data_IF_683615995746
#
_entry.id   IF_683615995746
#
_cell.length_a   1.000
_cell.length_b   1.000
_cell.length_c   1.000
_cell.angle_alpha   90.00
_cell.angle_beta   90.00
_cell.angle_gamma   90.00
#
_symmetry.space_group_name_H-M   'P 1'
#
loop_
_entity.id
_entity.type
_entity.pdbx_description
1 polymer ?
#
# COMPACT_ATOMS: atom_id res chain seq x y z
N UNK A 1 -2.93 38.94 14.39
CA UNK A 1 -2.09 37.52 13.05
C UNK A 1 -1.22 38.29 12.71
N UNK A 2 -0.08 39.05 12.59
CA UNK A 2 0.88 39.42 11.42
C UNK A 2 0.37 38.88 10.06
N UNK A 3 0.08 39.17 9.37
CA UNK A 3 -0.41 39.34 7.62
C UNK A 3 1.75 38.67 7.44
N UNK A 4 1.15 37.56 6.58
CA UNK A 4 2.60 37.24 6.21
C UNK A 4 2.30 37.32 4.92
N UNK A 5 3.75 38.08 4.64
CA UNK A 5 4.46 38.39 2.94
C UNK A 5 4.12 37.14 2.23
N UNK A 6 3.80 38.06 0.59
CA UNK A 6 3.60 37.25 -0.64
C UNK A 6 4.50 36.04 -0.46
N UNK A 7 6.01 36.32 -0.55
CA UNK A 7 6.96 35.68 -0.57
C UNK A 7 7.20 34.78 0.72
N UNK A 8 6.76 34.72 2.08
CA UNK A 8 6.51 33.97 3.57
C UNK A 8 5.75 32.70 2.53
N UNK A 9 4.95 33.23 2.41
CA UNK A 9 3.56 32.19 1.71
C UNK A 9 4.37 31.10 0.52
N UNK A 10 5.24 32.07 -0.18
CA UNK A 10 5.84 30.48 -0.83
C UNK A 10 6.71 30.00 -0.58
N UNK A 11 7.52 30.42 0.22
CA UNK A 11 8.61 29.53 1.01
C UNK A 11 8.41 28.85 1.44
N UNK A 12 6.98 28.87 2.76
CA UNK A 12 6.54 27.64 3.24
C UNK A 12 5.81 26.79 2.50
N UNK A 13 5.22 27.08 1.45
CA UNK A 13 4.69 26.37 0.43
C UNK A 13 5.41 25.00 0.16
N UNK A 14 6.88 26.05 -0.74
CA UNK A 14 8.15 25.39 -1.12
C UNK A 14 8.91 24.28 -0.37
N UNK A 15 9.11 24.89 1.01
CA UNK A 15 9.48 23.84 2.44
C UNK A 15 8.50 22.64 2.45
N UNK A 16 7.36 22.78 2.57
CA UNK A 16 6.14 21.93 2.73
C UNK A 16 6.43 21.01 1.52
N UNK A 17 6.56 21.32 0.47
CA UNK A 17 6.55 20.11 -0.96
C UNK A 17 8.08 19.72 -1.24
N UNK A 18 8.64 20.31 -0.74
CA UNK A 18 10.16 19.44 -0.77
C UNK A 18 10.28 18.74 -0.03
N UNK A 19 9.47 18.65 1.71
CA UNK A 19 10.04 17.97 2.88
C UNK A 19 8.66 16.41 2.33
N UNK A 20 7.36 16.64 1.42
CA UNK A 20 6.60 15.92 1.01
C UNK A 20 7.08 14.98 0.49
N UNK A 21 7.79 15.36 -0.89
CA UNK A 21 8.63 14.68 -1.77
C UNK A 21 9.80 13.68 -0.98
N UNK A 22 10.38 14.34 0.10
CA UNK A 22 11.30 13.45 0.78
C UNK A 22 11.11 12.62 1.91
N UNK A 23 9.67 12.78 1.86
CA UNK A 23 8.78 11.33 3.36
C UNK A 23 7.96 11.32 2.15
N UNK A 24 6.91 11.45 2.50
CA UNK A 24 5.53 10.59 2.37
C UNK A 24 5.19 10.64 0.94
N UNK A 25 5.93 11.44 -0.01
CA UNK A 25 5.95 11.34 -1.47
C UNK A 25 7.12 10.80 -2.21
N UNK A 26 8.26 10.31 -1.34
CA UNK A 26 9.26 9.94 -1.53
C UNK A 26 8.98 8.51 -2.51
N UNK A 27 10.24 7.91 -3.50
CA UNK A 27 10.08 6.93 -4.17
C UNK A 27 10.36 5.80 -3.38
N UNK A 28 10.97 5.91 -2.29
CA UNK A 28 11.09 4.73 -1.23
C UNK A 28 10.13 4.35 -0.48
N UNK A 29 8.80 5.44 -0.64
CA UNK A 29 7.67 5.39 0.06
C UNK A 29 6.61 3.82 -0.26
N UNK A 30 7.01 3.51 -2.06
CA UNK A 30 6.31 2.27 -2.51
C UNK A 30 6.27 1.22 -2.31
N UNK A 31 7.38 0.94 -0.68
CA UNK A 31 7.52 -0.20 0.20
C UNK A 31 6.20 -0.43 0.68
N UNK A 32 5.55 0.36 1.08
CA UNK A 32 4.40 0.85 1.54
C UNK A 32 2.86 -0.58 0.62
N UNK A 33 2.78 -0.58 -0.80
CA UNK A 33 2.43 -1.46 -1.62
C UNK A 33 2.39 -3.09 -0.30
N UNK A 34 3.13 -3.18 0.30
CA UNK A 34 3.06 -4.52 0.52
C UNK A 34 1.96 -4.84 1.63
N UNK A 35 1.46 -3.72 1.85
CA UNK A 35 0.21 -3.84 3.10
C UNK A 35 -0.98 -3.60 2.19
N UNK A 36 -0.80 -2.85 0.84
CA UNK A 36 -2.23 -3.35 0.30
C UNK A 36 -2.09 -4.55 -0.22
N UNK A 37 -1.01 -5.38 -0.73
CA UNK A 37 -1.02 -6.58 -0.93
C UNK A 37 -1.36 -7.59 -0.32
N UNK A 38 -1.34 -7.08 0.87
CA UNK A 38 -1.87 -8.33 1.96
C UNK A 38 -3.49 -8.19 2.15
N UNK A 39 -3.89 -6.92 1.88
CA UNK A 39 -5.41 -6.40 2.15
C UNK A 39 -6.04 -6.90 0.97
N UNK A 40 -5.72 -6.85 -0.06
CA UNK A 40 -6.25 -7.34 -1.52
C UNK A 40 -6.23 -8.70 -1.73
N UNK A 41 -5.14 -9.17 -0.92
CA UNK A 41 -4.61 -10.65 -1.67
C UNK A 41 -6.45 -11.69 -0.61
N UNK A 42 -6.65 -10.66 0.39
CA UNK A 42 -8.12 -11.23 1.82
C UNK A 42 -8.82 -11.04 1.16
N UNK A 43 -9.67 -9.85 0.51
CA UNK A 43 -10.48 -9.45 -0.49
C UNK A 43 -10.38 -10.74 -1.64
N UNK A 44 -9.67 -10.82 -2.73
CA UNK A 44 -9.57 -11.31 -3.66
C UNK A 44 -10.21 -13.08 -3.22
N UNK A 45 -9.18 -13.53 -2.36
CA UNK A 45 -9.88 -14.59 -1.60
C UNK A 45 -11.26 -14.73 -1.29
N UNK A 46 -11.86 -13.67 -0.41
CA UNK A 46 -13.75 -13.77 0.21
C UNK A 46 -14.28 -13.59 -1.22
N UNK A 47 -13.72 -12.68 -2.28
CA UNK A 47 -14.43 -12.63 -3.99
C UNK A 47 -14.45 -14.02 -4.56
N UNK A 48 -13.34 -14.44 -4.21
CA UNK A 48 -13.40 -15.33 -5.37
C UNK A 48 -13.99 -16.78 -4.84
N UNK A 49 -14.17 -17.15 -3.74
CA UNK A 49 -15.05 -17.70 -2.63
C UNK A 49 -16.85 -17.03 -2.94
N UNK A 50 -16.78 -16.23 -3.07
CA UNK A 50 -18.35 -15.83 -2.87
C UNK A 50 -18.62 -16.06 -4.82
N UNK A 51 -17.87 -15.84 -5.62
CA UNK A 51 -18.14 -16.12 -6.72
C UNK A 51 -18.72 -17.34 -7.43
N UNK A 52 -17.68 -18.06 -6.54
CA UNK A 52 -17.55 -19.91 -6.99
C UNK A 52 -18.31 -20.55 -6.32
N UNK A 53 -18.79 -20.64 -5.26
CA UNK A 53 -19.36 -21.45 -4.15
C UNK A 53 -20.91 -20.68 -4.26
N UNK A 54 -21.08 -19.52 -3.54
CA UNK A 54 -22.20 -19.09 -3.66
C UNK A 54 -23.13 -18.53 -5.20
N UNK A 55 -22.37 -18.04 -6.27
CA UNK A 55 -23.03 -17.72 -7.26
C UNK A 55 -22.59 -18.71 -8.54
N UNK A 56 -22.02 -19.84 -7.97
CA UNK A 56 -21.51 -20.83 -9.28
C UNK A 56 -20.84 -19.85 -10.50
N UNK A 57 -20.26 -19.12 -10.22
CA UNK A 57 -19.97 -18.07 -11.70
C UNK A 57 -18.32 -18.11 -11.44
N UNK A 58 -17.80 -18.39 -12.41
CA UNK A 58 -15.75 -18.42 -12.67
C UNK A 58 -15.30 -17.16 -12.24
N UNK A 59 -15.07 -16.41 -11.15
CA UNK A 59 -13.96 -15.32 -10.96
C UNK A 59 -13.93 -14.36 -12.19
N UNK A 60 -12.77 -15.18 -12.26
CA UNK A 60 -12.10 -14.77 -13.69
C UNK A 60 -12.77 -14.37 -14.91
N UNK A 61 -14.57 -14.84 -14.90
CA UNK A 61 -15.06 -14.09 -15.78
C UNK A 61 -15.91 -12.85 -15.58
N UNK A 62 -15.89 -12.30 -14.67
CA UNK A 62 -16.29 -11.18 -13.98
C UNK A 62 -15.15 -9.98 -13.94
N UNK A 63 -15.25 -9.05 -14.82
CA UNK A 63 -14.89 -7.53 -14.99
C UNK A 63 -13.69 -7.51 -13.58
N UNK A 64 -14.93 -7.14 -12.76
CA UNK A 64 -14.42 -6.59 -11.33
C UNK A 64 -13.25 -7.38 -10.65
N UNK A 65 -13.64 -8.32 -10.54
CA UNK A 65 -12.42 -9.70 -10.06
C UNK A 65 -11.18 -9.68 -10.81
N UNK A 66 -11.03 -9.25 -12.56
CA UNK A 66 -9.80 -8.77 -12.97
C UNK A 66 -9.30 -8.07 -12.72
N UNK A 67 -10.05 -6.93 -12.32
CA UNK A 67 -9.43 -5.22 -12.03
C UNK A 67 -8.93 -5.48 -10.32
N UNK A 68 -9.31 -6.52 -9.72
CA UNK A 68 -8.99 -6.70 -8.18
C UNK A 68 -7.38 -7.46 -8.64
N UNK A 69 -6.80 -8.14 -9.29
CA UNK A 69 -5.86 -8.73 -9.76
C UNK A 69 -4.88 -8.12 -10.49
N UNK A 70 -5.49 -6.94 -11.50
CA UNK A 70 -4.73 -6.38 -11.44
C UNK A 70 -4.28 -5.38 -10.94
N UNK A 71 -4.90 -4.75 -9.50
CA UNK A 71 -4.61 -3.93 -8.71
C UNK A 71 -3.33 -4.82 -7.90
N UNK A 72 -3.74 -6.10 -7.82
CA UNK A 72 -3.21 -6.98 -6.61
C UNK A 72 -1.45 -6.79 -6.93
N UNK A 73 -1.23 -7.51 -8.70
CA UNK A 73 0.12 -7.30 -9.73
C UNK A 73 0.37 -5.86 -9.69
N UNK A 74 -0.12 -5.03 -9.71
CA UNK A 74 0.45 -3.24 -9.91
C UNK A 74 1.06 -3.49 -8.72
N UNK A 75 0.41 -3.60 -7.23
CA UNK A 75 1.36 -3.35 -6.14
C UNK A 75 2.17 -4.29 -5.36
N UNK A 76 2.47 -5.42 -6.07
CA UNK A 76 3.95 -6.21 -5.87
C UNK A 76 4.69 -5.69 -6.52
N UNK A 77 4.31 -5.10 -8.49
CA UNK A 77 5.66 -5.13 -8.97
C UNK A 77 6.33 -3.22 -8.53
N UNK A 78 5.12 -2.37 -7.91
CA UNK A 78 5.13 -1.17 -7.43
C UNK A 78 6.36 -1.77 -5.85
N UNK A 79 6.47 -2.17 -5.28
CA UNK A 79 7.15 -2.57 -3.83
C UNK A 79 8.81 -2.94 -4.62
N UNK A 80 8.71 -3.24 -5.54
CA UNK A 80 10.35 -3.56 -6.60
C UNK A 80 10.82 -2.27 -6.95
N UNK A 81 10.09 -1.00 -7.35
CA UNK A 81 10.69 0.10 -8.38
C UNK A 81 11.36 0.76 -7.21
N UNK A 82 11.78 0.61 -5.82
CA UNK A 82 12.38 2.02 -4.60
C UNK A 82 13.70 0.54 -4.96
N UNK A 83 13.52 -0.46 -4.96
CA UNK A 83 15.05 -1.43 -5.19
C UNK A 83 16.00 -1.34 -6.58
N UNK A 84 15.04 -0.92 -7.52
CA UNK A 84 16.18 -0.47 -8.70
C UNK A 84 16.40 1.01 -8.87
N UNK A 85 16.92 1.11 -7.27
CA UNK A 85 17.77 1.99 -6.78
C UNK A 85 17.65 3.55 -8.34
N UNK A 86 18.28 3.87 -8.07
CA UNK A 86 19.13 4.94 -9.36
C UNK A 86 18.14 5.68 -10.83
N UNK A 87 17.10 4.09 -10.82
CA UNK A 87 15.90 4.21 -11.59
C UNK A 87 14.90 4.83 -11.42
N UNK A 88 14.24 4.93 -9.99
CA UNK A 88 13.14 5.45 -9.71
C UNK A 88 13.65 7.16 -9.32
N UNK A 89 14.85 7.34 -8.86
CA UNK A 89 15.51 8.82 -8.49
C UNK A 89 15.82 9.84 -9.87
N UNK A 90 16.09 8.77 -10.85
CA UNK A 90 15.99 9.75 -12.45
C UNK A 90 14.98 9.46 -12.80
N UNK A 91 14.11 9.56 -12.83
CA UNK A 91 12.17 9.15 -13.02
C UNK A 91 11.51 9.83 -12.31
N UNK A 92 11.83 11.26 -11.67
CA UNK A 92 10.85 11.70 -11.06
C UNK A 92 9.16 11.61 -10.98
N UNK A 93 9.12 11.68 -11.96
CA UNK A 93 7.57 12.01 -12.79
C UNK A 93 6.68 10.60 -12.11
N UNK A 94 7.40 10.09 -13.21
CA UNK A 94 7.21 8.49 -13.55
C UNK A 94 6.92 8.22 -12.13
N UNK A 95 7.58 8.18 -11.15
CA UNK A 95 8.04 7.35 -9.89
C UNK A 95 6.90 8.17 -9.01
N UNK A 96 7.11 9.27 -8.71
CA UNK A 96 5.72 9.69 -8.44
C UNK A 96 4.00 9.71 -8.76
N UNK A 97 4.35 9.67 -9.93
CA UNK A 97 3.01 9.46 -10.91
C UNK A 97 2.67 7.05 -10.02
N UNK A 98 3.66 6.65 -9.91
CA UNK A 98 3.98 5.30 -9.50
C UNK A 98 3.35 5.19 -8.00
N UNK A 99 3.93 6.17 -7.14
CA UNK A 99 3.66 6.20 -6.06
C UNK A 99 1.73 6.33 -5.81
N UNK A 100 1.51 7.95 -6.40
CA UNK A 100 0.50 8.21 -6.63
C UNK A 100 -0.81 6.77 -6.78
N UNK A 101 -0.65 6.06 -7.74
CA UNK A 101 -1.15 4.84 -8.54
C UNK A 101 -0.54 3.81 -6.91
N UNK A 102 -0.06 3.45 -6.25
CA UNK A 102 0.48 2.66 -4.98
C UNK A 102 -0.65 3.06 -4.02
N UNK A 103 -0.60 4.34 -3.70
CA UNK A 103 -2.01 5.14 -2.53
C UNK A 103 -3.37 4.95 -3.33
N UNK A 104 -3.37 4.89 -4.26
CA UNK A 104 -4.57 4.59 -4.83
C UNK A 104 -5.13 3.33 -4.82
N UNK A 105 -4.43 2.18 -4.90
CA UNK A 105 -4.55 1.16 -4.56
C UNK A 105 -4.61 0.54 -3.44
N UNK A 106 -3.80 0.82 -2.67
CA UNK A 106 -3.70 0.64 -0.96
C UNK A 106 -4.88 1.01 -0.54
N UNK A 107 -5.91 2.40 -0.86
CA UNK A 107 -7.10 2.94 -0.74
C UNK A 107 -8.28 2.44 -0.91
N UNK A 108 -8.43 2.04 -2.52
CA UNK A 108 -9.19 0.97 -3.17
C UNK A 108 -9.04 -0.04 -1.99
N UNK A 109 -8.03 -0.91 -1.97
CA UNK A 109 -8.20 -2.13 -1.30
C UNK A 109 -8.66 -1.75 0.27
N UNK A 110 -8.38 -0.63 1.02
CA UNK A 110 -8.95 -0.38 2.88
C UNK A 110 -10.81 -0.25 2.26
N UNK A 111 -11.28 0.79 0.99
CA UNK A 111 -12.53 0.80 1.13
C UNK A 111 -13.47 -0.83 0.54
N UNK A 112 -12.78 -1.56 -0.24
CA UNK A 112 -13.53 -3.05 -0.25
C UNK A 112 -13.44 -3.72 1.08
N UNK A 113 -12.49 -3.49 2.02
CA UNK A 113 -12.35 -4.29 3.19
C UNK A 113 -13.57 -3.29 3.94
N UNK A 114 -13.78 -2.73 3.74
CA UNK A 114 -14.79 -2.07 4.71
C UNK A 114 -16.08 -2.06 4.59
N UNK A 115 -16.15 -2.33 3.13
CA UNK A 115 -17.51 -2.92 2.41
C UNK A 115 -17.55 -4.36 3.04
N UNK A 116 -16.70 -5.28 2.81
CA UNK A 116 -16.97 -6.42 3.62
C UNK A 116 -17.50 -6.53 5.18
N UNK A 117 -16.52 -5.92 5.84
CA UNK A 117 -17.13 -5.40 7.11
C UNK A 117 -18.34 -4.87 7.54
N UNK A 118 -18.57 -3.71 6.69
CA UNK A 118 -20.32 -3.17 6.72
C UNK A 118 -21.00 -4.33 6.95
N UNK A 119 -21.16 -5.20 5.46
CA UNK A 119 -22.11 -5.86 5.25
C UNK A 119 -21.91 -6.84 6.03
N UNK A 120 -21.25 -7.33 6.77
CA UNK A 120 -20.90 -8.46 7.55
C UNK A 120 -21.60 -8.01 9.06
N UNK A 121 -21.47 -6.90 9.30
CA UNK A 121 -21.88 -6.51 10.50
C UNK A 121 -23.25 -6.26 10.46
N UNK A 122 -23.93 -6.33 9.93
CA UNK A 122 -25.55 -5.83 9.98
C UNK A 122 -25.91 -7.40 9.25
N UNK A 123 -25.70 -8.22 8.82
CA UNK A 123 -25.99 -9.54 8.60
C UNK A 123 -26.22 -10.30 8.99
N UNK A 124 -27.05 -10.90 9.60
CA UNK A 124 -27.28 -11.70 10.70
C UNK A 124 -26.84 -13.30 10.51
N UNK A 125 -27.20 -13.50 9.40
CA UNK A 125 -26.93 -14.28 8.18
C UNK A 125 -26.06 -14.30 7.33
N UNK A 126 -25.31 -15.53 7.01
CA UNK A 126 -24.13 -15.71 6.08
C UNK A 126 -23.78 -14.77 5.14
N UNK A 127 -22.46 -13.82 4.75
CA UNK A 127 -21.94 -13.16 4.11
C UNK A 127 -22.81 -13.05 2.61
N UNK A 128 -22.86 -14.35 2.07
CA UNK A 128 -23.74 -14.62 1.26
C UNK A 128 -25.22 -14.09 0.31
N UNK A 129 -25.83 -14.32 1.46
CA UNK A 129 -27.02 -13.47 1.85
C UNK A 129 -27.14 -12.08 2.36
N UNK A 130 -26.31 -11.82 3.21
CA UNK A 130 -25.87 -10.17 3.26
C UNK A 130 -25.09 -9.18 2.46
N UNK A 131 -24.45 -9.62 1.25
CA UNK A 131 -23.92 -9.36 0.49
C UNK A 131 -24.83 -8.69 -0.76
N UNK A 132 -25.31 -9.47 -1.14
CA UNK A 132 -26.44 -8.70 -2.07
C UNK A 132 -27.62 -8.06 -1.93
N UNK A 133 -27.63 -8.03 -0.27
CA UNK A 133 -28.64 -6.97 0.13
C UNK A 133 -27.98 -6.05 0.62
N UNK A 134 -27.30 -5.69 1.44
CA UNK A 134 -26.69 -4.11 1.99
C UNK A 134 -25.52 -3.76 0.99
N UNK A 135 -24.67 -4.41 0.00
CA UNK A 135 -23.63 -4.03 -0.65
C UNK A 135 -24.73 -2.78 -1.75
N UNK A 136 -25.63 -3.12 -2.19
CA UNK A 136 -26.22 -1.66 -2.27
C UNK A 136 -26.65 -0.47 -1.91
N UNK A 137 -26.57 -0.58 -0.71
CA UNK A 137 -26.71 0.58 0.17
C UNK A 137 -25.18 1.40 0.58
N UNK A 138 -24.15 0.38 0.74
CA UNK A 138 -22.61 0.79 1.03
C UNK A 138 -21.89 1.23 0.17
N UNK A 139 -21.99 0.26 -1.15
CA UNK A 139 -21.21 1.19 -2.56
C UNK A 139 -21.86 2.31 -2.76
N UNK A 140 -22.82 2.89 -2.99
CA UNK A 140 -22.98 4.18 -2.91
C UNK A 140 -22.58 5.17 -1.68
N UNK A 141 -22.65 4.62 -0.73
CA UNK A 141 -22.17 5.99 0.46
C UNK A 141 -20.70 5.76 0.51
N UNK A 142 -19.76 4.74 0.13
CA UNK A 142 -18.36 4.84 0.34
C UNK A 142 -18.10 5.81 -0.62
N UNK A 143 -18.47 5.38 -2.41
CA UNK A 143 -18.31 6.49 -3.25
C UNK A 143 -18.53 7.94 -3.48
N UNK A 144 -20.02 7.91 -2.24
CA UNK A 144 -20.08 9.41 -1.92
C UNK A 144 -18.48 9.67 -1.16
N UNK A 145 -18.62 9.03 -0.22
CA UNK A 145 -17.80 9.76 0.93
C UNK A 145 -16.32 9.85 0.08
N UNK A 146 -15.94 8.90 -0.71
CA UNK A 146 -14.31 9.68 -1.37
C UNK A 146 -14.82 10.76 -2.39
N UNK A 147 -15.60 11.19 -3.50
CA UNK A 147 -15.96 12.11 -3.99
C UNK A 147 -15.85 13.36 -3.37
N UNK A 148 -17.06 13.63 -2.24
CA UNK A 148 -16.93 14.31 -1.17
C UNK A 148 -15.86 14.79 -0.48
N UNK A 149 -14.31 13.58 -0.20
CA UNK A 149 -12.97 13.62 0.40
C UNK A 149 -12.55 14.52 -0.74
N UNK A 150 -12.51 13.86 -2.16
CA UNK A 150 -11.58 14.76 -2.81
C UNK A 150 -11.82 16.24 -3.24
N UNK A 151 -13.13 16.06 -3.26
CA UNK A 151 -13.45 17.69 -3.40
C UNK A 151 -13.57 18.68 -2.27
N UNK A 152 -13.73 18.07 -1.18
CA UNK A 152 -13.28 18.95 0.31
C UNK A 152 -11.32 19.00 0.39
N UNK A 153 -10.44 18.15 -0.17
CA UNK A 153 -9.48 18.47 -0.01
C UNK A 153 -8.73 19.25 -1.19
N UNK A 154 -9.37 18.97 -2.32
CA UNK A 154 -8.75 19.93 -3.60
C UNK A 154 -9.46 21.44 -3.13
N UNK A 155 -10.70 21.99 -2.03
CA UNK A 155 -10.47 23.47 -2.37
C UNK A 155 -9.88 23.69 -0.71
N UNK A 156 -9.39 23.06 0.12
CA UNK A 156 -8.61 22.63 1.35
C UNK A 156 -7.24 22.90 0.81
N UNK A 157 -6.62 22.64 0.03
CA UNK A 157 -5.16 22.59 -0.65
C UNK A 157 -5.34 23.77 -1.32
N UNK A 158 -6.28 24.59 -1.90
CA UNK A 158 -6.56 25.96 -2.51
C UNK A 158 -6.28 27.11 -1.82
N UNK A 159 -6.94 26.68 -0.45
CA UNK A 159 -6.72 27.70 0.44
C UNK A 159 -5.27 27.49 1.90
N UNK A 160 -5.14 26.33 1.29
CA UNK A 160 -3.46 26.32 2.24
C UNK A 160 -2.65 27.09 1.66
N UNK A 161 -2.66 26.63 0.53
CA UNK A 161 -1.53 27.45 -0.27
C UNK A 161 -1.46 28.93 -0.60
N UNK A 162 -3.12 29.27 -0.59
CA UNK A 162 -2.60 31.07 0.04
C UNK A 162 -2.13 31.32 1.00
N UNK A 163 -2.62 30.60 2.48
CA UNK A 163 -1.96 30.87 3.52
C UNK A 163 -0.68 30.41 3.30
N UNK A 164 0.06 29.84 3.13
CA UNK A 164 1.15 29.27 3.11
C UNK A 164 1.23 27.68 4.60
N UNK A 165 1.67 26.26 4.13
CA UNK A 165 1.45 25.72 4.89
C UNK A 165 2.33 25.73 6.50
N UNK A 166 2.31 24.78 7.35
CA UNK A 166 2.93 25.36 8.93
C UNK A 166 4.11 24.97 9.02
N UNK A 167 4.87 25.43 9.92
CA UNK A 167 6.02 24.17 10.14
C UNK A 167 5.79 23.37 10.72
N UNK A 168 4.68 23.12 11.84
CA UNK A 168 4.36 21.76 12.01
C UNK A 168 4.07 21.08 11.42
N UNK A 169 3.38 20.76 9.80
CA UNK A 169 2.91 20.28 9.37
C UNK A 169 3.97 20.04 8.50
N UNK A 170 4.65 21.00 8.03
CA UNK A 170 6.39 20.53 7.07
C UNK A 170 6.94 19.50 8.17
N UNK A 171 7.24 19.68 9.46
CA UNK A 171 7.67 18.36 10.38
C UNK A 171 6.91 17.48 10.93
N UNK A 172 5.66 17.63 10.63
CA UNK A 172 4.93 16.13 10.63
C UNK A 172 5.25 15.43 9.59
N UNK A 173 5.57 15.39 8.22
CA UNK A 173 6.01 14.77 7.30
C UNK A 173 7.16 13.74 7.73
N UNK A 174 8.26 14.68 8.24
CA UNK A 174 9.34 13.68 8.98
C UNK A 174 9.10 13.00 9.63
N UNK A 175 8.51 13.42 10.94
CA UNK A 175 8.08 12.54 11.86
C UNK A 175 7.34 11.16 10.98
N UNK A 176 6.18 11.61 10.42
CA UNK A 176 5.95 10.19 9.76
C UNK A 176 6.72 9.17 9.19
N UNK A 177 8.13 9.60 8.71
CA UNK A 177 9.30 8.99 7.59
C UNK A 177 9.67 8.06 8.70
N UNK A 178 9.86 8.81 9.79
CA UNK A 178 10.74 8.47 11.24
C UNK A 178 9.55 7.80 12.05
N UNK A 179 8.71 7.86 12.62
CA UNK A 179 7.95 6.98 12.94
C UNK A 179 7.01 6.00 12.64
N UNK A 180 6.85 5.75 11.39
CA UNK A 180 6.03 4.91 10.90
C UNK A 180 6.26 3.27 11.44
N UNK A 181 7.54 2.78 11.58
CA UNK A 181 7.93 1.53 12.37
C UNK A 181 8.91 1.81 13.79
N UNK A 182 8.07 3.00 14.43
CA UNK A 182 8.65 2.79 15.93
C UNK A 182 7.66 1.76 16.62
N UNK A 183 8.58 1.59 17.88
CA UNK A 183 7.41 0.53 19.22
C UNK A 183 6.17 1.37 19.18
N UNK A 184 6.05 2.44 19.61
CA UNK A 184 4.91 2.77 20.01
C UNK A 184 3.79 3.11 19.09
N UNK A 185 4.01 2.91 17.51
CA UNK A 185 3.19 2.39 16.36
C UNK A 185 2.49 1.12 16.17
N UNK A 186 3.94 0.05 16.22
CA UNK A 186 3.67 -1.33 16.15
C UNK A 186 2.29 -1.68 17.44
N UNK A 187 2.78 -1.29 18.51
CA UNK A 187 1.80 -1.67 19.97
C UNK A 187 0.15 -0.75 19.48
N UNK A 188 0.52 0.49 18.86
CA UNK A 188 -1.44 1.09 18.44
C UNK A 188 -1.88 0.06 17.57
N UNK A 189 -0.77 -0.45 16.45
CA UNK A 189 -1.86 -1.20 15.30
C UNK A 189 -2.21 -2.53 15.35
N UNK A 190 -1.23 -3.06 17.19
CA UNK A 190 -1.55 -4.28 17.91
C UNK A 190 -2.77 -4.27 18.61
N UNK A 191 -2.81 -2.92 19.30
CA UNK A 191 -3.53 -2.71 20.17
C UNK A 191 -4.97 -2.93 19.84
N UNK A 192 -4.92 -1.79 17.83
CA UNK A 192 -6.12 -1.51 17.39
C UNK A 192 -6.84 -3.04 16.34
N UNK A 193 -5.97 -3.98 16.26
CA UNK A 193 -6.15 -5.00 15.37
C UNK A 193 -6.92 -5.93 16.67
N UNK A 194 -6.48 -6.03 18.09
CA UNK A 194 -7.24 -6.88 19.15
C UNK A 194 -8.27 -6.25 19.23
N UNK A 195 -8.72 -4.88 19.58
CA UNK A 195 -9.81 -4.09 19.21
C UNK A 195 -10.79 -4.85 18.30
N UNK A 196 -10.36 -4.68 16.89
CA UNK A 196 -10.93 -4.82 16.34
C UNK A 196 -12.04 -6.06 16.29
N UNK A 197 -11.52 -7.42 17.08
CA UNK A 197 -11.72 -8.83 17.49
C UNK A 197 -12.66 -8.72 18.27
N UNK A 198 -12.82 -7.74 19.61
CA UNK A 198 -13.21 -7.77 20.81
C UNK A 198 -14.70 -7.02 20.18
N UNK A 199 -14.64 -6.50 19.20
CA UNK A 199 -16.19 -5.66 18.95
C UNK A 199 -16.73 -6.57 18.37
N UNK A 200 -18.21 -6.63 18.71
CA UNK A 200 -19.16 -7.33 17.93
C UNK A 200 -20.47 -6.61 18.08
N UNK A 201 -21.32 -7.05 17.21
CA UNK A 201 -22.50 -6.68 16.38
C UNK A 201 -22.43 -5.11 16.24
N UNK A 202 -23.61 -3.98 16.43
CA UNK A 202 -23.78 -2.57 16.09
C UNK A 202 -22.13 -1.61 16.18
N UNK A 203 -21.30 -2.29 17.45
CA UNK A 203 -20.04 -1.54 17.53
C UNK A 203 -19.24 -1.66 16.28
N UNK A 204 -19.05 -2.72 15.57
CA UNK A 204 -18.40 -3.07 14.34
C UNK A 204 -18.76 -2.10 13.35
N UNK A 205 -20.19 -2.32 13.30
CA UNK A 205 -21.12 -1.14 12.59
C UNK A 205 -20.62 0.34 12.15
N UNK A 206 -20.58 0.98 13.79
CA UNK A 206 -20.16 2.22 13.78
C UNK A 206 -18.66 2.62 13.80
N UNK A 207 -17.59 1.65 13.76
CA UNK A 207 -15.84 1.60 13.41
C UNK A 207 -16.26 1.67 12.28
N UNK A 208 -16.57 0.70 11.51
CA UNK A 208 -16.86 0.78 9.63
C UNK A 208 -17.25 2.20 9.28
N UNK A 209 -17.85 2.47 9.40
CA UNK A 209 -18.62 3.81 9.32
C UNK A 209 -17.67 4.98 9.32
N UNK A 210 -17.15 5.43 10.81
CA UNK A 210 -16.14 5.60 11.11
C UNK A 210 -14.71 5.88 10.03
N UNK A 211 -14.18 4.30 9.96
CA UNK A 211 -12.83 3.96 9.09
C UNK A 211 -13.27 4.44 7.71
N UNK A 212 -14.38 4.10 7.10
CA UNK A 212 -14.59 4.94 5.93
C UNK A 212 -14.47 6.29 5.31
N UNK A 213 -15.24 6.95 6.15
CA UNK A 213 -15.08 8.72 6.42
C UNK A 213 -13.61 9.12 6.91
N UNK A 214 -13.03 8.48 7.77
CA UNK A 214 -11.39 8.76 8.00
C UNK A 214 -10.62 8.20 7.47
N UNK A 215 -10.35 7.24 6.46
CA UNK A 215 -9.75 6.94 5.38
C UNK A 215 -9.91 7.55 4.44
N UNK A 216 -11.70 8.02 3.33
CA UNK A 216 -12.40 8.59 2.59
C UNK A 216 -11.23 10.17 2.56
N UNK A 217 -11.06 10.82 4.13
CA UNK A 217 -10.71 12.30 4.38
C UNK A 217 -9.22 11.96 4.52
N UNK A 218 -8.12 10.71 4.72
CA UNK A 218 -6.89 10.96 5.25
C UNK A 218 -6.09 10.54 3.93
N UNK A 219 -6.31 9.84 3.11
CA UNK A 219 -5.98 9.48 1.32
C UNK A 219 -6.43 10.17 0.66
N UNK A 220 -8.15 10.77 0.56
CA UNK A 220 -7.82 11.77 -0.54
C UNK A 220 -7.14 12.87 -0.43
N UNK A 221 -6.78 13.34 1.10
CA UNK A 221 -5.83 14.18 1.56
C UNK A 221 -4.85 13.86 0.74
N UNK A 222 -3.95 13.26 1.05
CA UNK A 222 -2.55 12.50 0.48
C UNK A 222 -2.60 12.56 -1.06
N UNK A 223 -3.88 12.11 -1.89
CA UNK A 223 -2.94 11.79 -2.91
C UNK A 223 -3.62 13.36 -3.63
N UNK A 224 -4.62 13.95 -3.12
CA UNK A 224 -4.61 15.18 -4.01
C UNK A 224 -3.05 16.24 -3.57
N UNK A 225 -2.50 16.13 -2.06
CA UNK A 225 -1.21 16.50 -2.11
C UNK A 225 -0.17 15.45 -3.18
N UNK A 226 -0.40 14.80 -3.50
CA UNK A 226 0.98 13.99 -4.08
C UNK A 226 0.27 14.35 -5.92
N UNK A 227 -0.50 14.37 -6.05
CA UNK A 227 -1.08 14.70 -7.03
C UNK A 227 -0.88 16.16 -7.51
N UNK A 228 -0.78 17.19 -6.87
CA UNK A 228 -0.09 18.75 -6.51
C UNK A 228 0.94 18.84 -6.87
N UNK A 229 1.77 17.60 -6.06
CA UNK A 229 3.37 17.55 -6.06
C UNK A 229 3.98 17.03 -7.35
N UNK A 230 3.21 15.94 -7.96
CA UNK A 230 3.13 15.71 -9.63
C UNK A 230 3.67 16.67 -10.03
N UNK A 231 2.00 17.87 -10.31
CA UNK A 231 2.19 19.35 -11.05
C UNK A 231 3.67 19.73 -10.85
N UNK A 232 3.58 19.97 -9.88
CA UNK A 232 5.01 21.23 -9.22
C UNK A 232 6.40 20.56 -9.79
N UNK A 233 6.27 19.20 -9.52
CA UNK A 233 7.69 18.64 -10.44
C UNK A 233 7.85 18.33 -11.80
N UNK A 234 6.76 17.95 -12.55
CA UNK A 234 6.71 18.49 -13.93
C UNK A 234 7.07 20.20 -14.49
N UNK A 235 6.90 21.01 -13.44
CA UNK A 235 7.35 22.37 -13.92
C UNK A 235 8.58 22.99 -13.19
N UNK A 236 8.93 22.48 -12.23
CA UNK A 236 10.27 22.94 -11.93
C UNK A 236 11.17 21.41 -11.08
N UNK A 237 12.81 21.30 -11.68
CA UNK A 237 12.99 20.02 -10.61
C UNK A 237 13.41 20.62 -9.28
N UNK A 238 13.16 21.85 -9.02
CA UNK A 238 13.58 22.44 -7.52
C UNK A 238 12.55 21.42 -6.80
N UNK A 239 11.33 20.96 -7.19
CA UNK A 239 10.78 19.99 -6.21
C UNK A 239 11.28 18.43 -6.55
N UNK A 240 12.23 18.25 -7.12
CA UNK A 240 12.80 16.81 -6.96
C UNK A 240 13.05 16.08 -5.65
N UNK A 241 12.91 14.96 -5.81
CA UNK A 241 13.26 14.35 -4.05
C UNK A 241 14.87 14.06 -4.58
N UNK A 242 15.94 14.57 -3.54
CA UNK A 242 17.41 14.49 -2.96
C UNK A 242 17.50 13.12 -3.66
N UNK A 243 18.59 12.89 -4.26
CA UNK A 243 19.41 11.41 -4.49
C UNK A 243 19.44 11.31 -2.85
N UNK A 244 19.79 9.87 -2.82
CA UNK A 244 19.87 9.59 -1.64
C UNK A 244 21.63 9.13 -1.88
N UNK A 245 22.46 9.62 -0.78
CA UNK A 245 23.60 9.54 -0.46
C UNK A 245 24.28 8.29 -0.63
N UNK A 246 23.31 7.46 -0.07
CA UNK A 246 23.31 5.87 0.39
C UNK A 246 22.63 4.88 -0.35
N UNK A 247 23.43 4.33 -1.80
CA UNK A 247 22.10 3.23 -2.13
C UNK A 247 21.32 2.60 -1.45
N UNK A 248 20.42 2.62 -1.36
CA UNK A 248 19.54 1.85 -0.84
C UNK A 248 19.60 0.43 -1.27
N UNK A 249 19.85 0.02 -0.46
CA UNK A 249 20.31 -2.04 -0.48
C UNK A 249 19.28 -2.98 -0.42
N UNK A 250 18.81 -3.76 -0.39
CA UNK A 250 17.94 -4.73 0.70
C UNK A 250 18.49 -4.45 1.85
N UNK A 251 19.75 -4.83 1.87
CA UNK A 251 20.50 -4.81 3.25
C UNK A 251 19.93 -3.57 4.17
N UNK A 252 19.09 -2.08 3.27
CA UNK A 252 19.85 -1.29 4.26
C UNK A 252 17.93 -1.26 4.71
N UNK A 253 17.36 -1.44 3.79
CA UNK A 253 16.20 -1.29 3.94
C UNK A 253 15.59 -2.81 4.62
N UNK A 254 16.49 -3.76 5.39
CA UNK A 254 16.62 -4.73 6.01
C UNK A 254 16.98 -4.29 7.45
N UNK A 255 18.30 -3.35 7.27
CA UNK A 255 18.86 -2.91 8.43
C UNK A 255 18.18 -2.39 9.81
N UNK A 256 16.57 -1.89 9.60
CA UNK A 256 15.96 -1.55 10.21
C UNK A 256 14.85 -2.63 10.96
N UNK A 257 15.46 -3.79 10.26
CA UNK A 257 14.78 -4.94 10.25
C UNK A 257 15.49 -6.23 11.52
N UNK A 258 15.96 -5.64 12.81
CA UNK A 258 16.62 -6.76 13.79
C UNK A 258 15.34 -7.57 13.43
N UNK A 259 16.23 -8.87 13.45
CA UNK A 259 15.59 -10.15 13.28
C UNK A 259 14.90 -10.53 14.65
N UNK A 260 15.14 -9.75 15.44
CA UNK A 260 14.07 -10.26 17.18
C UNK A 260 13.07 -9.63 16.59
N UNK A 261 12.46 -8.34 15.85
CA UNK A 261 11.14 -8.02 15.68
C UNK A 261 10.11 -8.97 14.05
N UNK A 262 11.65 -9.13 13.18
CA UNK A 262 11.25 -9.42 12.04
C UNK A 262 10.04 -10.78 12.31
N UNK A 263 10.60 -11.80 13.14
CA UNK A 263 9.62 -12.94 13.34
C UNK A 263 8.53 -13.08 12.71
N UNK A 264 6.99 -12.05 13.31
CA UNK A 264 6.48 -12.20 13.37
C UNK A 264 5.54 -11.37 12.00
N UNK A 265 6.72 -10.73 11.43
CA UNK A 265 6.75 -10.07 9.69
C UNK A 265 7.05 -10.98 8.92
N UNK A 266 7.93 -11.63 9.05
CA UNK A 266 8.16 -12.79 7.81
C UNK A 266 7.31 -13.93 7.73
N UNK A 267 6.75 -13.89 8.84
CA UNK A 267 5.65 -15.48 9.02
C UNK A 267 4.46 -14.48 8.32
N UNK A 268 4.10 -13.65 8.57
CA UNK A 268 3.07 -12.28 8.20
C UNK A 268 3.35 -12.40 6.58
N UNK A 269 4.11 -12.34 6.02
CA UNK A 269 4.57 -12.11 4.91
C UNK A 269 4.62 -13.34 4.01
N UNK A 270 5.26 -14.53 4.72
CA UNK A 270 5.17 -15.61 4.13
C UNK A 270 3.70 -16.55 4.31
N UNK A 271 2.66 -16.39 5.24
CA UNK A 271 1.63 -16.38 5.38
C UNK A 271 0.73 -15.81 3.83
N UNK A 272 1.63 -14.06 3.86
CA UNK A 272 0.67 -13.24 2.63
C UNK A 272 0.69 -14.37 1.35
N UNK A 273 2.24 -14.43 1.01
CA UNK A 273 2.32 -15.23 0.10
C UNK A 273 1.86 -16.75 -0.10
N UNK A 274 1.89 -17.45 0.81
CA UNK A 274 1.09 -18.68 0.74
C UNK A 274 -0.28 -18.46 0.05
N UNK A 275 -1.40 -17.66 1.03
CA UNK A 275 -2.55 -17.21 0.73
C UNK A 275 -2.45 -17.13 -0.73
N UNK A 276 -1.13 -15.98 -1.35
CA UNK A 276 -1.86 -15.56 -2.67
C UNK A 276 -1.44 -16.48 -3.64
N UNK A 277 -0.28 -17.98 -3.41
CA UNK A 277 -0.06 -19.03 -4.13
C UNK A 277 -1.61 -19.77 -3.71
N UNK A 278 -2.13 -20.13 -2.77
CA UNK A 278 -3.54 -20.99 -2.85
C UNK A 278 -4.31 -19.90 -3.68
N UNK A 279 -5.02 -18.28 -3.26
CA UNK A 279 -5.40 -17.58 -4.72
C UNK A 279 -5.59 -18.23 -5.59
N UNK A 280 -4.05 -18.08 -6.21
CA UNK A 280 -3.51 -18.57 -7.27
C UNK A 280 -4.34 -19.55 -8.38
N UNK A 281 -3.84 -21.35 -7.25
CA UNK A 281 -4.19 -21.92 -7.22
C UNK A 281 -6.21 -22.24 -7.21
N UNK A 282 -6.53 -22.47 -6.07
CA UNK A 282 -8.32 -22.35 -6.40
C UNK A 282 -8.83 -21.52 -6.89
N UNK A 283 -8.29 -20.21 -7.82
CA UNK A 283 -9.48 -19.76 -8.82
C UNK A 283 -9.14 -20.14 -10.24
N UNK A 284 -8.63 -21.11 -10.23
CA UNK A 284 -8.46 -21.63 -11.28
C UNK A 284 -7.35 -20.89 -12.24
N UNK A 285 -6.32 -20.13 -11.79
CA UNK A 285 -5.80 -19.24 -12.44
C UNK A 285 -4.50 -20.17 -13.37
N UNK A 286 -4.17 -21.28 -12.84
CA UNK A 286 -3.32 -22.36 -13.61
C UNK A 286 -3.83 -23.23 -14.72
N UNK A 287 -5.44 -23.12 -14.65
CA UNK A 287 -6.27 -24.20 -15.05
C UNK A 287 -6.09 -23.90 -17.06
N UNK A 288 -5.65 -24.51 -18.20
CA UNK A 288 -5.55 -24.53 -19.43
C UNK A 288 -6.61 -24.23 -19.91
N UNK A 289 -8.30 -24.41 -19.70
CA UNK A 289 -9.24 -24.65 -20.11
C UNK A 289 -9.67 -23.24 -20.54
N UNK A 290 -9.13 -22.29 -19.48
CA UNK A 290 -9.70 -21.25 -19.65
C UNK A 290 -9.19 -19.91 -21.04
N UNK A 291 -10.06 -19.59 -21.61
CA UNK A 291 -9.42 -18.71 -22.80
C UNK A 291 -8.93 -16.77 -21.93
N UNK A 292 -7.82 -16.91 -21.63
CA UNK A 292 -7.05 -15.59 -21.24
C UNK A 292 -6.56 -15.03 -21.75
N UNK A 293 -5.96 -13.72 -22.02
CA UNK A 293 -5.22 -12.76 -23.04
C UNK A 293 -3.79 -13.62 -22.36
N UNK A 294 -2.89 -13.84 -23.59
CA UNK A 294 -1.91 -14.65 -23.20
C UNK A 294 -1.47 -13.70 -22.45
N UNK A 295 -0.86 -12.71 -22.47
CA UNK A 295 -0.26 -10.83 -21.72
C UNK A 295 0.16 -11.82 -20.38
N UNK A 296 -1.41 -12.03 -20.26
CA UNK A 296 -2.09 -11.68 -18.66
C UNK A 296 -1.05 -12.75 -17.82
N UNK A 297 -1.35 -14.08 -18.89
CA UNK A 297 -0.93 -15.68 -18.24
C UNK A 297 0.56 -15.22 -18.30
N UNK A 298 1.10 -14.99 -19.25
CA UNK A 298 3.04 -14.76 -18.88
C UNK A 298 3.39 -13.58 -18.65
N UNK A 299 2.40 -12.88 -17.80
CA UNK A 299 3.26 -11.63 -16.84
C UNK A 299 3.00 -12.09 -15.54
N UNK A 300 1.87 -12.88 -15.00
CA UNK A 300 2.08 -13.78 -13.68
C UNK A 300 3.06 -15.21 -13.81
N UNK A 301 3.18 -15.96 -14.55
CA UNK A 301 4.31 -16.83 -14.61
C UNK A 301 5.36 -16.27 -14.79
N UNK A 302 5.89 -15.31 -15.27
CA UNK A 302 7.49 -14.57 -15.58
C UNK A 302 7.47 -13.88 -14.04
N UNK A 303 6.33 -13.47 -13.35
CA UNK A 303 6.45 -12.74 -12.14
C UNK A 303 6.63 -13.81 -10.89
N UNK A 304 5.81 -15.34 -10.86
CA UNK A 304 6.31 -16.27 -10.21
C UNK A 304 7.63 -17.07 -10.35
N UNK A 305 8.04 -16.92 -11.63
CA UNK A 305 9.48 -16.98 -11.24
C UNK A 305 10.62 -16.48 -11.28
N UNK A 306 10.47 -14.61 -11.38
CA UNK A 306 11.17 -13.70 -11.13
C UNK A 306 11.46 -13.97 -9.26
N UNK A 307 10.07 -14.03 -8.58
CA UNK A 307 10.19 -14.34 -7.04
C UNK A 307 10.87 -15.71 -6.64
N UNK A 308 10.57 -16.74 -7.30
CA UNK A 308 11.32 -18.00 -7.14
C UNK A 308 12.80 -17.82 -7.36
N UNK A 309 13.32 -17.27 -8.55
CA UNK A 309 14.85 -16.58 -8.72
C UNK A 309 14.93 -16.07 -7.53
N UNK A 310 14.59 -14.74 -7.05
CA UNK A 310 14.92 -13.96 -6.21
C UNK A 310 15.08 -14.28 -4.80
N UNK A 311 14.39 -15.54 -4.33
CA UNK A 311 14.43 -16.42 -3.29
C UNK A 311 15.28 -17.30 -3.34
N UNK A 312 15.75 -18.28 -4.27
CA UNK A 312 16.90 -18.95 -4.29
C UNK A 312 18.07 -18.53 -4.46
N UNK A 313 18.52 -17.06 -5.50
CA UNK A 313 19.29 -16.56 -5.48
C UNK A 313 20.11 -15.77 -3.92
N UNK A 314 18.84 -15.14 -3.12
CA UNK A 314 18.98 -14.63 -1.76
C UNK A 314 19.35 -15.84 -1.05
N UNK A 315 18.98 -17.17 -0.89
CA UNK A 315 19.13 -18.12 -0.22
C UNK A 315 21.04 -18.46 -0.60
N UNK A 316 21.02 -18.77 -1.87
CA UNK A 316 22.23 -19.56 -2.34
C UNK A 316 23.41 -18.09 -1.71
N UNK A 317 23.12 -16.89 -1.76
CA UNK A 317 24.12 -15.69 -1.01
C UNK A 317 24.34 -16.33 0.45
N UNK A 318 23.16 -16.57 0.97
CA UNK A 318 23.32 -16.62 2.66
C UNK A 318 24.08 -17.75 3.18
N UNK A 319 23.81 -18.81 2.36
CA UNK A 319 24.48 -20.19 2.06
C UNK A 319 26.69 -19.51 1.84
N UNK A 320 26.61 -19.22 0.58
CA UNK A 320 27.76 -18.98 0.58
C UNK A 320 28.54 -18.07 1.55
N UNK A 321 27.55 -16.54 2.01
CA UNK A 321 27.94 -16.14 3.23
C UNK A 321 28.45 -17.27 4.80
N UNK A 322 27.40 -18.05 4.65
CA UNK A 322 27.56 -18.29 6.24
C UNK A 322 29.08 -19.57 6.05
N UNK A 323 29.01 -20.16 4.85
CA UNK A 323 30.34 -21.11 4.74
C UNK A 323 31.88 -19.77 4.78
N UNK A 324 31.40 -18.77 4.06
CA UNK A 324 33.32 -17.96 4.04
C UNK A 324 32.83 -17.57 5.23
N UNK A 325 32.14 -17.54 6.13
CA UNK A 325 32.24 -16.61 7.34
C UNK A 325 33.08 -17.88 8.26
N UNK A 326 32.52 -19.20 8.27
CA UNK A 326 32.64 -20.26 8.76
C UNK A 326 34.48 -20.83 8.70
N UNK A 327 34.77 -20.29 7.25
CA UNK A 327 36.40 -20.66 6.77
C UNK A 327 36.80 -19.88 7.47
N UNK A 328 36.58 -18.32 7.20
CA UNK A 328 37.10 -17.10 8.01
C UNK A 328 37.61 -17.52 9.43
N UNK A 329 36.71 -17.62 10.30
CA UNK A 329 37.04 -18.15 11.54
C UNK A 329 37.69 -19.32 12.10
N UNK A 330 38.02 -20.36 11.04
CA UNK A 330 38.77 -21.17 10.88
C UNK A 330 40.17 -21.04 10.79
N UNK A 331 40.56 -19.92 10.06
CA UNK A 331 41.99 -19.42 9.37
C UNK A 331 42.34 -18.34 10.49
N UNK A 332 41.48 -17.84 11.94
CA UNK A 332 42.19 -16.98 12.47
C UNK A 332 42.24 -17.82 14.27
N UNK A 333 42.17 -19.57 14.17
CA UNK A 333 42.82 -20.33 14.96
C UNK A 333 43.42 -21.54 14.45
N UNK A 334 44.21 -20.86 13.78
CA UNK A 334 45.51 -21.14 13.65
C UNK A 334 46.76 -20.32 14.00
#
# INVERSE_FOLDING_TARGET
MKEKTVKDVEELNKAYFKSLANTRASASMMVISWTGVFILSLIIWVFSWYLKEVLSINPLTYWFFDLLIFFLLYLIVAFFIPLAGMFAYKRQILATLSLMMVYIGIYFSLQMMLLIILVTSISTKEFSLGFPKYSPIFIPFLLISTVCGFIYQYFWLKRQLKKGFSVNRTMGNYFAKSNAYSRNSLYIIFGLSMLAAILSGKLILIFGIFGALLFSYAFSQLITEIAYLLYLKIQSKEYWEDVPTKKETFRDLFKGFSLKKAKIRISLEMVAFAILLGIINYSGYSDESIKRPIWLVWSVKLFIYAIELDILGSFILYVIKKVNTRFKKGKKKQ
#
